data_IF_958719013684
#
_entry.id   IF_958719013684
#
_cell.length_a   1.000
_cell.length_b   1.000
_cell.length_c   1.000
_cell.angle_alpha   90.00
_cell.angle_beta   90.00
_cell.angle_gamma   90.00
#
_symmetry.space_group_name_H-M   'P 1'
#
loop_
_entity.id
_entity.type
_entity.pdbx_description
1 polymer ?
#
# COMPACT_ATOMS: atom_id res chain seq x y z
N UNK A 1 77.92 78.39 -23.97
CA UNK A 1 76.74 77.75 -24.95
C UNK A 1 76.48 76.20 -24.20
N UNK A 2 75.87 76.44 -23.33
CA UNK A 2 75.18 75.21 -22.19
C UNK A 2 74.23 75.30 -22.46
N UNK A 3 73.53 74.26 -23.32
CA UNK A 3 72.16 73.08 -23.50
C UNK A 3 71.86 72.25 -22.45
N UNK A 4 70.91 72.77 -21.10
CA UNK A 4 70.65 72.17 -20.18
C UNK A 4 69.63 70.96 -20.91
N UNK A 5 69.66 69.49 -20.62
CA UNK A 5 68.39 68.65 -21.15
C UNK A 5 67.64 68.40 -19.60
N UNK A 6 66.22 69.03 -19.87
CA UNK A 6 65.32 68.58 -18.35
C UNK A 6 65.18 67.61 -18.86
N UNK A 7 65.51 66.14 -18.14
CA UNK A 7 64.75 65.24 -18.22
C UNK A 7 63.50 64.54 -17.20
N UNK A 8 62.50 65.08 -17.89
CA UNK A 8 60.82 64.53 -17.17
C UNK A 8 60.70 63.47 -16.72
N UNK A 9 61.40 62.71 -15.72
CA UNK A 9 60.99 61.37 -15.05
C UNK A 9 59.73 61.28 -14.94
N UNK A 10 58.50 60.98 -15.40
CA UNK A 10 57.28 60.35 -15.89
C UNK A 10 57.47 58.91 -14.21
N UNK A 11 56.94 59.42 -13.00
CA UNK A 11 56.72 58.37 -12.00
C UNK A 11 55.14 57.42 -12.29
N UNK A 12 55.44 56.20 -12.86
CA UNK A 12 54.33 55.37 -12.97
C UNK A 12 53.76 55.10 -11.50
N UNK A 13 52.24 56.09 -11.45
CA UNK A 13 51.59 55.75 -10.41
C UNK A 13 50.76 54.10 -10.91
N UNK A 14 51.16 53.41 -10.54
CA UNK A 14 50.60 51.73 -10.20
C UNK A 14 49.73 51.86 -9.36
N UNK A 15 48.40 52.07 -9.55
CA UNK A 15 47.30 52.05 -8.39
C UNK A 15 47.85 50.54 -7.72
N UNK A 16 48.26 50.28 -6.07
CA UNK A 16 47.96 48.99 -5.65
C UNK A 16 46.82 48.69 -5.37
N UNK A 17 46.43 47.60 -6.27
CA UNK A 17 45.66 47.15 -5.88
C UNK A 17 45.82 46.52 -4.40
N UNK A 18 45.05 46.73 -3.73
CA UNK A 18 44.90 45.93 -2.19
C UNK A 18 43.93 44.52 -2.47
N UNK A 19 44.92 43.22 -2.68
CA UNK A 19 44.47 42.14 -2.73
C UNK A 19 43.86 41.77 -1.48
N UNK A 20 42.48 41.85 -1.72
CA UNK A 20 41.23 41.42 -0.72
C UNK A 20 41.17 40.39 -0.64
N UNK A 21 41.78 39.11 0.49
CA UNK A 21 41.74 37.82 0.45
C UNK A 21 39.95 37.45 0.61
N UNK A 22 39.68 36.52 0.07
CA UNK A 22 38.45 36.19 0.12
C UNK A 22 38.07 35.53 1.43
N UNK A 23 37.67 36.22 2.76
CA UNK A 23 36.97 35.30 3.78
C UNK A 23 35.39 34.42 3.10
N UNK A 24 35.85 33.39 2.94
CA UNK A 24 34.58 32.63 2.27
C UNK A 24 34.23 32.48 4.08
N UNK A 25 32.76 33.01 3.98
CA UNK A 25 31.96 32.62 5.60
C UNK A 25 31.79 31.42 5.34
N UNK A 26 32.57 30.18 6.23
CA UNK A 26 32.44 28.88 6.25
C UNK A 26 30.73 28.57 7.37
N UNK A 27 30.36 29.56 8.30
CA UNK A 27 29.66 29.31 8.83
C UNK A 27 27.90 29.37 8.16
N UNK A 28 27.97 30.39 6.95
CA UNK A 28 26.74 30.36 5.87
C UNK A 28 26.77 29.03 5.60
N UNK A 29 27.72 28.39 4.85
CA UNK A 29 27.76 27.01 3.87
C UNK A 29 27.76 25.78 5.57
N UNK A 30 27.98 25.93 6.20
CA UNK A 30 28.10 24.82 7.15
C UNK A 30 26.63 24.53 7.74
N UNK A 31 25.79 25.85 7.74
CA UNK A 31 24.38 25.77 8.54
C UNK A 31 23.28 25.56 7.01
N UNK A 32 24.11 25.57 5.41
CA UNK A 32 22.88 25.43 4.55
C UNK A 32 23.21 23.88 4.00
N UNK A 33 24.62 23.48 4.62
CA UNK A 33 24.48 21.46 5.13
C UNK A 33 24.04 21.18 6.11
N UNK A 34 23.93 21.76 7.32
CA UNK A 34 22.95 20.78 7.91
C UNK A 34 22.18 20.96 8.08
N UNK A 35 20.89 22.08 7.14
CA UNK A 35 19.58 22.29 6.91
C UNK A 35 19.68 20.87 5.48
N UNK A 36 20.06 20.54 4.92
CA UNK A 36 20.43 20.13 3.81
C UNK A 36 19.89 18.11 4.44
N UNK A 37 20.98 17.84 5.37
CA UNK A 37 20.85 17.00 5.93
C UNK A 37 20.03 16.21 6.71
N UNK A 38 19.12 17.19 7.86
CA UNK A 38 18.26 17.33 8.69
C UNK A 38 16.75 17.19 7.68
N UNK A 39 16.93 17.45 6.29
CA UNK A 39 15.49 17.66 5.24
C UNK A 39 15.79 16.41 4.63
N UNK A 40 17.19 15.53 4.46
CA UNK A 40 17.04 14.38 4.28
C UNK A 40 16.51 13.58 5.28
N UNK A 41 16.77 13.43 6.27
CA UNK A 41 16.54 12.69 7.50
C UNK A 41 15.14 12.73 8.01
N UNK A 42 14.62 13.68 7.59
CA UNK A 42 13.28 14.21 7.95
C UNK A 42 12.32 13.18 6.67
N UNK A 43 12.99 13.28 5.24
CA UNK A 43 12.48 12.89 4.21
C UNK A 43 12.14 10.92 4.56
N UNK A 44 13.21 10.99 5.05
CA UNK A 44 13.62 9.46 5.29
C UNK A 44 12.42 8.87 6.54
N UNK A 45 12.02 9.85 7.54
CA UNK A 45 10.57 9.20 8.28
C UNK A 45 10.03 9.43 7.64
N UNK A 46 9.72 9.91 6.93
CA UNK A 46 7.50 10.27 6.21
C UNK A 46 7.73 9.59 5.02
N UNK A 47 8.77 8.73 4.34
CA UNK A 47 8.67 8.06 3.07
C UNK A 47 8.56 6.79 4.06
N UNK A 48 7.62 6.21 4.68
CA UNK A 48 7.64 5.10 4.78
C UNK A 48 6.77 4.35 4.31
N UNK A 49 6.84 3.41 2.68
CA UNK A 49 5.87 3.30 2.04
C UNK A 49 4.93 2.12 2.97
N UNK A 50 4.24 2.28 3.16
CA UNK A 50 2.93 1.33 3.94
C UNK A 50 2.36 0.86 2.28
N UNK A 51 3.39 0.45 1.83
CA UNK A 51 2.75 -0.75 1.23
C UNK A 51 2.09 -2.19 1.81
N UNK A 52 1.00 -2.38 1.67
CA UNK A 52 0.87 -3.86 2.21
C UNK A 52 1.51 -4.56 1.10
N UNK A 53 1.77 -6.01 2.07
CA UNK A 53 2.96 -6.91 1.05
C UNK A 53 1.28 -8.12 0.47
N UNK A 54 1.07 -7.24 0.22
CA UNK A 54 -0.16 -8.36 -1.07
C UNK A 54 0.31 -9.53 -1.51
N UNK A 55 0.71 -10.90 -0.65
CA UNK A 55 0.79 -11.69 -1.22
C UNK A 55 0.05 -12.19 -2.64
N UNK A 56 0.11 -11.96 -3.03
CA UNK A 56 -0.54 -13.10 -4.64
C UNK A 56 -0.70 -14.22 -4.36
N UNK A 57 -1.44 -15.34 -4.46
CA UNK A 57 -1.05 -16.61 -4.73
C UNK A 57 0.14 -17.05 -5.76
N UNK A 58 0.85 -17.74 -5.74
CA UNK A 58 1.34 -18.34 -6.86
C UNK A 58 0.73 -19.19 -7.30
N UNK A 59 0.11 -18.68 -8.60
CA UNK A 59 -0.72 -19.38 -9.77
C UNK A 59 -1.63 -20.47 -9.45
N UNK A 60 -2.90 -19.75 -8.91
CA UNK A 60 -4.27 -20.37 -9.22
C UNK A 60 -4.16 -20.75 -10.77
N UNK A 61 -3.66 -21.12 -11.21
CA UNK A 61 -4.03 -21.46 -12.56
C UNK A 61 -5.08 -22.44 -12.19
N UNK A 62 -6.85 -21.87 -13.04
CA UNK A 62 -7.87 -21.65 -12.78
C UNK A 62 -7.74 -23.00 -14.32
N UNK A 63 -7.16 -24.20 -13.87
CA UNK A 63 -6.73 -25.42 -14.97
C UNK A 63 -8.16 -25.41 -15.78
N UNK A 64 -8.14 -25.55 -16.74
CA UNK A 64 -9.70 -25.51 -17.82
C UNK A 64 -10.28 -26.89 -17.21
N UNK A 65 -10.37 -27.00 -16.02
CA UNK A 65 -11.53 -28.60 -15.99
C UNK A 65 -12.05 -27.74 -14.70
N UNK A 66 -12.72 -26.56 -14.27
CA UNK A 66 -13.33 -26.21 -13.02
C UNK A 66 -14.64 -26.12 -13.31
N UNK A 67 -15.44 -27.49 -13.46
CA UNK A 67 -16.45 -27.86 -13.24
C UNK A 67 -17.10 -28.17 -12.80
N UNK A 68 -17.35 -27.85 -11.19
CA UNK A 68 -18.14 -28.18 -10.68
C UNK A 68 -16.86 -27.82 -9.15
N UNK A 69 -18.30 -28.09 -8.06
CA UNK A 69 -18.53 -27.02 -6.58
C UNK A 69 -17.77 -28.07 -5.97
N UNK A 70 -16.21 -29.10 -6.44
CA UNK A 70 -16.00 -29.79 -5.70
C UNK A 70 -14.38 -29.43 -5.40
N UNK A 71 -13.61 -28.67 -6.14
CA UNK A 71 -12.41 -28.14 -6.17
C UNK A 71 -11.83 -27.42 -4.50
N UNK A 72 -10.67 -26.80 -4.93
CA UNK A 72 -10.16 -25.30 -3.27
C UNK A 72 -11.36 -25.09 -2.80
N UNK A 73 -12.34 -24.91 -3.66
CA UNK A 73 -13.54 -24.08 -2.86
C UNK A 73 -14.21 -23.85 -1.61
N UNK A 74 -14.01 -24.87 -1.15
CA UNK A 74 -14.07 -25.03 0.27
C UNK A 74 -13.60 -23.98 1.40
N UNK A 75 -12.14 -24.04 0.95
CA UNK A 75 -11.24 -23.20 1.84
C UNK A 75 -10.72 -21.52 1.42
N UNK A 76 -11.96 -21.18 0.13
CA UNK A 76 -12.27 -20.31 -0.24
C UNK A 76 -13.30 -19.32 0.54
N UNK A 77 -12.95 -17.38 0.83
CA UNK A 77 -14.49 -16.54 1.33
C UNK A 77 -13.89 -15.59 0.56
N UNK A 78 -15.14 -15.21 0.24
CA UNK A 78 -15.26 -13.95 -0.87
C UNK A 78 -16.16 -12.96 0.67
N UNK A 79 -15.45 -11.99 0.15
CA UNK A 79 -16.05 -10.99 0.74
C UNK A 79 -16.35 -9.53 -0.19
N UNK A 80 -17.72 -9.45 -0.10
CA UNK A 80 -18.59 -8.64 -0.77
C UNK A 80 -18.43 -7.04 0.47
N UNK A 81 -17.79 -6.06 -0.69
CA UNK A 81 -18.06 -4.60 0.29
C UNK A 81 -19.16 -3.65 -0.62
N UNK A 82 -20.07 -3.65 -0.07
CA UNK A 82 -21.06 -2.67 0.07
C UNK A 82 -20.92 -1.46 0.53
N UNK A 83 -22.23 -0.39 0.02
CA UNK A 83 -22.59 0.58 0.72
C UNK A 83 -22.70 0.67 2.07
N UNK A 84 -22.49 1.99 2.64
CA UNK A 84 -22.63 1.86 3.81
C UNK A 84 -22.30 1.10 5.00
N UNK A 85 -20.93 0.77 4.61
CA UNK A 85 -20.03 -0.17 5.95
C UNK A 85 -20.41 -1.65 5.75
N UNK A 86 -22.20 -1.86 4.92
CA UNK A 86 -21.81 -3.04 4.92
C UNK A 86 -20.92 -3.88 4.16
N UNK A 87 -20.80 -5.78 4.84
CA UNK A 87 -19.34 -6.59 4.06
C UNK A 87 -20.67 -7.98 4.15
N UNK A 88 -20.60 -7.90 3.17
CA UNK A 88 -21.57 -9.52 2.78
C UNK A 88 -20.48 -10.63 2.37
N UNK A 89 -20.17 -11.95 3.48
CA UNK A 89 -19.21 -12.59 2.90
C UNK A 89 -20.20 -14.25 2.87
N UNK A 90 -19.80 -14.45 1.82
CA UNK A 90 -19.75 -16.55 1.71
C UNK A 90 -18.85 -17.07 1.46
N UNK A 91 -19.02 -18.21 2.02
CA UNK A 91 -18.07 -19.52 1.86
C UNK A 91 -18.16 -20.36 0.20
N UNK A 92 -17.08 -20.11 -0.23
CA UNK A 92 -16.92 -20.86 -1.32
C UNK A 92 -17.74 -20.64 -2.61
N UNK A 93 -18.26 -20.74 -3.71
CA UNK A 93 -18.48 -20.53 -5.14
C UNK A 93 -20.27 -19.54 -4.47
N UNK A 94 -20.42 -18.58 -5.43
CA UNK A 94 -21.60 -17.85 -5.16
C UNK A 94 -22.61 -19.03 -5.72
N UNK A 95 -22.41 -19.93 -6.84
CA UNK A 95 -23.20 -20.85 -7.53
C UNK A 95 -23.61 -22.03 -6.14
N UNK A 96 -22.57 -22.35 -5.44
CA UNK A 96 -22.73 -23.65 -4.79
C UNK A 96 -22.54 -23.10 -3.02
N UNK A 97 -22.86 -22.30 -2.39
CA UNK A 97 -22.37 -21.25 -1.09
C UNK A 97 -22.09 -22.86 -0.06
N UNK A 98 -21.15 -22.98 0.50
CA UNK A 98 -21.09 -23.76 1.88
C UNK A 98 -22.33 -23.54 2.39
N UNK A 99 -22.48 -22.04 3.26
CA UNK A 99 -23.13 -21.93 4.22
C UNK A 99 -24.20 -20.36 3.37
N UNK A 100 -25.26 -20.44 4.07
CA UNK A 100 -25.86 -19.29 3.77
C UNK A 100 -25.11 -17.70 3.82
N UNK A 101 -25.05 -16.61 2.84
CA UNK A 101 -24.55 -15.47 2.90
C UNK A 101 -24.98 -14.54 4.30
N UNK A 102 -23.57 -14.42 4.29
CA UNK A 102 -24.11 -13.13 5.87
C UNK A 102 -23.57 -11.99 5.77
N UNK A 103 -24.26 -11.37 6.22
CA UNK A 103 -24.26 -9.69 5.98
C UNK A 103 -23.66 -9.15 7.60
N UNK A 104 -22.47 -8.23 7.40
CA UNK A 104 -21.89 -8.26 8.48
C UNK A 104 -21.29 -6.60 8.34
N UNK A 105 -20.99 -5.28 9.58
CA UNK A 105 -20.42 -3.88 9.59
C UNK A 105 -19.04 -3.89 9.23
N UNK A 106 -18.26 -3.82 8.68
CA UNK A 106 -17.07 -2.91 8.30
C UNK A 106 -16.04 -2.98 9.84
N UNK A 107 -15.14 -3.35 9.86
CA UNK A 107 -14.56 -3.52 11.29
C UNK A 107 -15.30 -4.11 12.44
N UNK A 108 -16.08 -4.64 12.32
CA UNK A 108 -17.02 -5.20 13.58
C UNK A 108 -16.09 -6.29 14.18
N UNK A 109 -16.24 -7.17 15.19
CA UNK A 109 -16.22 -7.99 16.23
C UNK A 109 -16.62 -9.24 15.35
N UNK A 110 -17.87 -9.16 14.90
CA UNK A 110 -18.48 -10.39 14.27
C UNK A 110 -17.88 -10.74 13.09
N UNK A 111 -17.59 -9.78 12.14
CA UNK A 111 -16.65 -10.04 10.89
C UNK A 111 -15.39 -10.60 11.35
N UNK A 112 -14.74 -10.43 12.72
CA UNK A 112 -13.16 -10.79 12.68
C UNK A 112 -13.14 -12.37 13.40
N UNK A 113 -14.85 -12.05 13.89
CA UNK A 113 -14.43 -13.57 14.63
C UNK A 113 -15.02 -15.15 13.57
N UNK A 114 -16.22 -14.17 13.04
CA UNK A 114 -16.74 -14.92 11.16
C UNK A 114 -15.13 -15.69 10.19
N UNK A 115 -14.08 -14.55 10.76
CA UNK A 115 -12.89 -14.94 9.48
C UNK A 115 -12.01 -16.38 10.03
N UNK A 116 -11.62 -15.33 12.11
CA UNK A 116 -10.88 -16.36 12.57
C UNK A 116 -11.51 -17.13 12.65
N UNK A 117 -12.56 -17.80 12.89
CA UNK A 117 -13.30 -19.45 13.15
C UNK A 117 -13.20 -20.18 11.86
N UNK A 118 -13.38 -19.54 10.57
CA UNK A 118 -13.30 -20.38 9.32
C UNK A 118 -11.57 -20.16 9.01
N UNK A 119 -10.60 -19.50 9.28
CA UNK A 119 -8.90 -19.76 8.82
C UNK A 119 -8.84 -20.73 10.01
N UNK A 120 -9.39 -20.88 11.36
CA UNK A 120 -9.03 -21.62 11.96
C UNK A 120 -9.72 -23.57 11.54
N UNK A 121 -10.89 -23.27 10.72
CA UNK A 121 -11.63 -25.04 10.20
C UNK A 121 -10.86 -24.75 9.25
N UNK A 122 -10.18 -23.93 8.40
CA UNK A 122 -9.36 -24.30 7.14
C UNK A 122 -7.92 -25.19 7.63
N UNK A 123 -7.65 -24.49 8.73
CA UNK A 123 -6.07 -24.91 9.29
C UNK A 123 -5.92 -26.42 9.45
N UNK A 124 -6.99 -26.40 10.33
CA UNK A 124 -7.04 -27.94 11.08
C UNK A 124 -7.57 -29.12 9.91
N UNK A 125 -7.70 -28.51 8.61
CA UNK A 125 -8.19 -29.94 7.14
C UNK A 125 -6.94 -29.62 6.59
N UNK A 126 -5.92 -28.77 6.61
CA UNK A 126 -4.87 -28.81 5.55
C UNK A 126 -3.57 -28.96 6.04
N UNK A 127 -2.55 -30.27 5.35
CA UNK A 127 -1.78 -30.56 6.12
C UNK A 127 -0.38 -29.36 5.99
N UNK A 128 -0.66 -28.55 4.63
CA UNK A 128 0.85 -27.31 4.97
C UNK A 128 -0.55 -26.06 5.24
N UNK A 129 -0.66 -25.87 6.13
CA UNK A 129 -1.76 -24.43 6.32
C UNK A 129 -0.66 -23.17 5.80
N UNK A 130 0.41 -23.41 5.54
CA UNK A 130 1.50 -21.85 4.78
C UNK A 130 1.39 -21.39 3.48
N UNK A 131 0.90 -23.07 2.78
CA UNK A 131 0.88 -22.90 1.15
C UNK A 131 -0.36 -23.09 0.56
N UNK A 132 -1.32 -24.09 1.49
CA UNK A 132 -3.27 -24.44 1.73
C UNK A 132 -3.64 -23.26 2.44
N UNK A 133 -3.49 -22.65 2.87
CA UNK A 133 -4.83 -22.00 3.76
C UNK A 133 -5.81 -21.36 3.48
N UNK A 134 -6.39 -20.84 4.26
CA UNK A 134 -7.69 -19.74 3.57
C UNK A 134 -7.16 -19.10 2.52
N UNK A 135 -7.61 -18.75 1.53
CA UNK A 135 -7.61 -18.09 1.07
C UNK A 135 -8.88 -16.98 0.50
N UNK A 136 -8.94 -15.48 0.43
CA UNK A 136 -9.85 -14.69 0.67
C UNK A 136 -10.18 -13.65 -0.89
N UNK A 137 -11.10 -13.77 -0.90
CA UNK A 137 -11.30 -12.78 -2.58
C UNK A 137 -12.26 -11.34 -1.86
N UNK A 138 -11.64 -10.52 -2.12
CA UNK A 138 -11.86 -9.08 -1.78
C UNK A 138 -12.71 -8.50 -2.88
N UNK A 139 -13.97 -8.39 -2.63
CA UNK A 139 -14.78 -7.34 -4.06
C UNK A 139 -15.28 -6.44 -3.83
N UNK A 140 -14.93 -5.33 -4.05
CA UNK A 140 -15.45 -4.00 -3.55
C UNK A 140 -16.10 -3.54 -4.79
N UNK A 141 -17.61 -3.21 -4.06
CA UNK A 141 -18.15 -2.86 -5.05
C UNK A 141 -18.49 -1.55 -5.43
N UNK A 142 -18.65 -0.68 -7.02
CA UNK A 142 -18.31 0.88 -7.25
C UNK A 142 -19.07 1.81 -6.03
N UNK A 143 -20.09 1.37 -5.33
CA UNK A 143 -20.71 2.09 -4.41
C UNK A 143 -19.91 2.15 -2.41
N UNK A 144 -19.01 1.34 -2.92
CA UNK A 144 -17.89 1.11 -1.73
C UNK A 144 -17.17 2.31 -1.38
N UNK A 145 -17.18 2.51 -0.15
CA UNK A 145 -15.99 3.92 0.55
C UNK A 145 -14.56 3.16 0.86
N UNK A 146 -13.59 3.69 0.26
CA UNK A 146 -11.93 2.91 0.07
C UNK A 146 -11.74 2.63 1.59
N UNK A 147 -11.98 3.61 2.86
CA UNK A 147 -12.35 3.11 3.64
C UNK A 147 -12.35 1.75 4.77
N UNK A 148 -13.36 1.08 4.06
CA UNK A 148 -14.33 -0.31 4.19
C UNK A 148 -13.07 -1.56 3.48
N UNK A 149 -12.55 -1.01 2.17
CA UNK A 149 -11.40 -1.93 1.49
C UNK A 149 -10.27 -1.97 2.83
N UNK A 150 -9.76 -0.59 3.33
CA UNK A 150 -8.73 -0.25 4.33
C UNK A 150 -8.99 -1.49 5.46
N UNK A 151 -9.86 -1.02 5.79
CA UNK A 151 -10.90 -2.04 7.51
C UNK A 151 -10.80 -3.40 6.92
N UNK A 152 -10.81 -3.62 5.99
CA UNK A 152 -10.86 -5.38 5.72
C UNK A 152 -9.88 -5.75 5.46
N UNK A 153 -8.65 -5.19 4.79
CA UNK A 153 -7.31 -5.65 4.59
C UNK A 153 -6.56 -5.35 6.08
N UNK A 154 -7.00 -4.94 6.80
CA UNK A 154 -6.28 -4.53 8.90
C UNK A 154 -6.90 -6.14 9.27
N UNK A 155 -8.05 -6.56 8.71
CA UNK A 155 -8.69 -8.31 9.52
C UNK A 155 -7.74 -8.70 8.76
N UNK A 156 -7.57 -8.59 7.71
CA UNK A 156 -6.88 -9.98 6.89
C UNK A 156 -5.55 -10.03 7.57
N UNK A 157 -4.99 -8.74 7.94
CA UNK A 157 -3.79 -9.00 8.39
C UNK A 157 -3.91 -8.97 9.91
N UNK A 158 -4.69 -8.92 10.50
CA UNK A 158 -5.24 -9.29 12.35
C UNK A 158 -5.29 -10.77 12.33
N UNK A 159 -6.05 -11.16 11.35
CA UNK A 159 -6.50 -13.02 11.82
C UNK A 159 -5.15 -13.72 11.02
N UNK A 160 -4.18 -13.28 10.19
CA UNK A 160 -2.82 -13.69 9.65
C UNK A 160 -3.06 -14.52 8.28
N UNK A 161 -4.38 -14.20 7.28
CA UNK A 161 -4.79 -14.56 6.25
C UNK A 161 -3.43 -14.31 5.58
N UNK A 162 -2.92 -15.34 4.65
CA UNK A 162 -1.45 -14.65 3.86
C UNK A 162 -2.40 -14.71 2.32
N UNK A 163 -3.28 -15.26 2.09
CA UNK A 163 -3.67 -15.48 0.89
C UNK A 163 -4.94 -14.85 0.46
N UNK A 164 -4.86 -13.76 0.18
CA UNK A 164 -6.06 -12.68 -0.42
C UNK A 164 -5.76 -12.02 -1.97
N UNK A 165 -6.89 -11.49 -2.22
CA UNK A 165 -6.98 -10.87 -3.42
C UNK A 165 -8.06 -9.74 -3.46
N UNK A 166 -7.59 -8.69 -4.00
CA UNK A 166 -8.56 -7.86 -4.58
C UNK A 166 -9.15 -8.06 -5.72
N UNK A 167 -10.01 -8.15 -6.43
CA UNK A 167 -10.99 -8.42 -7.50
C UNK A 167 -11.66 -7.03 -7.60
N UNK A 168 -11.90 -6.65 -8.37
CA UNK A 168 -12.99 -5.81 -9.13
C UNK A 168 -14.02 -6.11 -9.56
N UNK A 169 -14.13 -6.87 -10.35
CA UNK A 169 -15.37 -7.65 -11.12
C UNK A 169 -16.46 -8.38 -10.33
N UNK A 170 -16.86 -7.93 -10.39
CA UNK A 170 -18.26 -8.35 -9.50
C UNK A 170 -19.35 -9.39 -10.86
N UNK A 171 -19.54 -10.57 -10.53
CA UNK A 171 -20.54 -11.31 -11.11
C UNK A 171 -21.50 -11.15 -11.07
N UNK A 172 -22.54 -11.15 -12.33
CA UNK A 172 -24.43 -11.16 -11.96
C UNK A 172 -24.87 -11.08 -10.91
N UNK A 173 -24.69 -12.93 -10.61
CA UNK A 173 -25.19 -13.60 -9.78
C UNK A 173 -24.76 -12.80 -8.19
N UNK A 174 -23.39 -12.62 -8.03
CA UNK A 174 -22.95 -11.39 -6.85
C UNK A 174 -23.91 -10.02 -6.80
N UNK A 175 -23.60 -9.32 -8.34
CA UNK A 175 -24.76 -8.59 -8.10
C UNK A 175 -26.20 -8.21 -7.50
N UNK A 176 -26.96 -9.04 -8.16
CA UNK A 176 -28.06 -9.35 -7.76
C UNK A 176 -28.25 -9.82 -5.72
N UNK A 177 -27.21 -9.88 -5.19
CA UNK A 177 -26.96 -10.43 -3.60
C UNK A 177 -27.03 -9.33 -3.85
N UNK A 178 -26.33 -8.13 -3.54
CA UNK A 178 -25.83 -6.93 -3.37
C UNK A 178 -27.28 -6.06 -3.24
N UNK A 179 -28.05 -6.59 -4.79
CA UNK A 179 -29.37 -5.63 -4.34
C UNK A 179 -30.22 -6.20 -3.88
N UNK A 180 -30.26 -7.50 -3.52
CA UNK A 180 -31.56 -7.95 -2.95
C UNK A 180 -31.39 -7.88 -1.48
N UNK A 181 -30.09 -7.17 -0.98
CA UNK A 181 -29.52 -7.15 0.61
C UNK A 181 -30.19 -5.47 0.88
N UNK A 182 -30.18 -4.76 -0.22
CA UNK A 182 -29.86 -3.52 -0.31
C UNK A 182 -28.38 -2.45 0.21
N UNK A 183 -27.50 -3.45 -0.50
CA UNK A 183 -26.19 -3.23 0.36
C UNK A 183 -25.12 -1.60 -0.57
#
# INVERSE_FOLDING_TARGET
>A
MYTSKHTYGRKSITPKTKKLHPFVDLTAMVNLSFLLMMFFMLQSFIKKPTAMDLSLPADITCGDGFSGCGGESWRTLTILLGKNNNVFIYKGLVQCPLEKPKTFQSGSLALRNEIFTFNEFVKERVENPDREGLFVIIKPSASCVFENLVKTLDEMSINKVRGYVVDDRINQDEQKLLEENKL
#
